data_IF_209504256969
#
_entry.id   IF_209504256969
#
_cell.length_a   1.000
_cell.length_b   1.000
_cell.length_c   1.000
_cell.angle_alpha   90.00
_cell.angle_beta   90.00
_cell.angle_gamma   90.00
#
_symmetry.space_group_name_H-M   'P 1'
#
loop_
_entity.id
_entity.type
_entity.pdbx_description
1 polymer ?
#
# COMPACT_ATOMS: atom_id res chain seq x y z
N UNK A 1 18.52 38.96 -56.96
CA UNK A 1 18.37 38.90 -55.72
C UNK A 1 17.94 37.62 -55.01
N UNK A 2 18.66 37.14 -54.42
CA UNK A 2 18.64 35.30 -53.87
C UNK A 2 18.40 35.53 -52.42
N UNK A 3 17.05 35.23 -52.26
CA UNK A 3 16.91 35.66 -50.34
C UNK A 3 17.15 34.06 -49.89
N UNK A 4 17.96 33.89 -49.13
CA UNK A 4 18.37 33.20 -48.37
C UNK A 4 17.44 33.14 -47.26
N UNK A 5 16.22 31.48 -46.59
CA UNK A 5 15.98 31.37 -45.70
C UNK A 5 16.30 31.20 -44.72
N UNK A 6 16.53 31.45 -43.57
CA UNK A 6 17.46 30.79 -42.72
C UNK A 6 16.32 30.11 -41.84
N UNK A 7 15.97 28.99 -41.54
CA UNK A 7 15.46 28.28 -40.85
C UNK A 7 16.44 28.28 -39.49
N UNK A 8 15.08 28.75 -38.47
CA UNK A 8 15.84 29.11 -37.09
C UNK A 8 15.14 27.43 -36.62
N UNK A 9 16.03 26.51 -36.34
CA UNK A 9 15.52 25.50 -35.61
C UNK A 9 15.64 25.51 -34.04
N UNK A 10 14.40 25.81 -33.38
CA UNK A 10 14.47 25.90 -31.73
C UNK A 10 14.53 24.21 -31.55
N UNK A 11 15.75 24.10 -31.23
CA UNK A 11 15.83 23.11 -30.00
C UNK A 11 15.07 22.94 -28.89
N UNK A 12 13.98 22.83 -28.43
CA UNK A 12 13.42 22.47 -27.11
C UNK A 12 14.00 21.28 -26.64
N UNK A 13 15.09 21.57 -25.93
CA UNK A 13 15.77 20.47 -24.70
C UNK A 13 14.23 20.27 -23.69
N UNK A 14 13.89 18.93 -23.63
CA UNK A 14 13.23 18.75 -22.33
C UNK A 14 14.13 17.98 -21.46
N UNK A 15 14.59 19.28 -20.86
CA UNK A 15 14.86 18.54 -19.57
C UNK A 15 14.33 17.78 -18.61
N UNK A 16 14.01 16.37 -19.20
CA UNK A 16 13.49 15.00 -18.09
C UNK A 16 14.41 15.65 -16.51
N UNK A 17 13.73 16.12 -15.61
CA UNK A 17 14.09 16.05 -14.50
C UNK A 17 13.68 14.59 -14.07
N UNK A 18 14.75 14.09 -13.63
CA UNK A 18 14.84 12.69 -12.64
C UNK A 18 14.48 12.82 -11.33
N UNK A 19 13.37 12.72 -11.35
CA UNK A 19 13.34 12.91 -9.59
C UNK A 19 13.93 11.71 -8.73
N UNK A 20 15.17 12.00 -7.94
CA UNK A 20 15.74 11.23 -7.02
C UNK A 20 14.55 10.28 -6.73
N UNK A 21 15.05 8.59 -7.14
CA UNK A 21 14.23 8.38 -6.18
C UNK A 21 14.73 8.05 -4.83
N UNK A 22 14.58 8.55 -3.77
CA UNK A 22 15.23 7.96 -2.57
C UNK A 22 14.89 6.52 -2.63
N UNK A 23 16.73 5.78 -2.35
CA UNK A 23 16.13 4.18 -2.56
C UNK A 23 15.37 4.05 -0.78
N UNK A 24 14.43 3.52 -0.89
CA UNK A 24 13.82 3.32 0.24
C UNK A 24 14.09 1.66 0.95
N UNK A 25 14.55 1.63 2.11
CA UNK A 25 14.94 0.21 2.54
C UNK A 25 13.54 -0.37 3.28
N UNK A 26 13.41 -1.04 2.95
CA UNK A 26 12.28 -1.84 3.62
C UNK A 26 12.56 -3.44 4.13
N UNK A 27 12.53 -3.74 5.04
CA UNK A 27 12.45 -4.77 5.42
C UNK A 27 11.17 -5.93 5.36
N UNK A 28 11.34 -7.39 5.46
CA UNK A 28 10.21 -8.16 4.97
C UNK A 28 9.05 -8.27 6.20
N UNK A 29 8.35 -8.10 5.27
CA UNK A 29 6.76 -8.51 6.10
C UNK A 29 6.59 -9.60 7.33
N UNK A 30 7.40 -10.82 6.76
CA UNK A 30 7.22 -12.19 7.27
C UNK A 30 8.70 -12.86 7.89
N UNK A 31 8.92 -13.45 8.70
CA UNK A 31 9.93 -13.83 9.68
C UNK A 31 10.47 -15.30 8.62
N UNK A 32 9.73 -15.33 7.30
CA UNK A 32 10.08 -16.59 6.39
C UNK A 32 10.52 -16.29 5.06
N UNK A 33 10.53 -17.53 4.92
CA UNK A 33 11.30 -17.11 2.72
C UNK A 33 9.85 -16.56 1.85
N UNK A 34 9.87 -15.26 1.82
CA UNK A 34 8.81 -14.77 0.60
C UNK A 34 8.65 -16.07 -1.23
N UNK A 35 7.42 -16.21 -0.98
CA UNK A 35 7.20 -16.61 -2.20
C UNK A 35 5.44 -16.04 -2.53
N UNK A 36 5.75 -15.66 -3.52
CA UNK A 36 4.51 -15.10 -4.14
C UNK A 36 3.49 -15.95 -4.90
N UNK A 37 2.03 -16.18 -4.24
CA UNK A 37 1.51 -16.10 -5.11
C UNK A 37 0.21 -15.70 -6.34
N UNK A 38 0.55 -14.19 -6.47
CA UNK A 38 -0.03 -13.64 -7.82
C UNK A 38 0.92 -11.88 -7.73
N UNK A 39 1.38 -11.70 -8.92
CA UNK A 39 2.21 -10.67 -9.21
C UNK A 39 1.68 -9.82 -9.50
N UNK A 40 1.90 -8.13 -9.02
CA UNK A 40 1.79 -7.07 -9.35
C UNK A 40 1.31 -7.17 -11.38
N UNK A 41 0.44 -6.52 -11.76
CA UNK A 41 0.09 -6.45 -13.24
C UNK A 41 -0.39 -7.68 -13.69
N UNK A 42 -0.75 -8.90 -12.74
CA UNK A 42 -1.23 -9.87 -13.52
C UNK A 42 -2.68 -9.88 -13.48
N UNK A 43 -3.46 -10.40 -14.83
CA UNK A 43 -4.44 -10.69 -15.38
C UNK A 43 -5.35 -11.20 -14.20
N UNK A 44 -6.56 -10.71 -13.88
CA UNK A 44 -7.45 -10.91 -13.32
C UNK A 44 -8.94 -11.32 -14.43
N UNK A 45 -9.82 -11.51 -13.73
CA UNK A 45 -11.37 -11.91 -14.47
C UNK A 45 -11.71 -10.19 -15.00
N UNK A 46 -11.61 -9.49 -14.23
CA UNK A 46 -11.86 -8.05 -14.12
C UNK A 46 -11.05 -6.74 -14.25
N UNK A 47 -9.59 -6.94 -13.62
CA UNK A 47 -8.91 -6.36 -13.51
C UNK A 47 -7.86 -6.61 -13.34
N UNK A 48 -6.29 -5.70 -13.36
CA UNK A 48 -5.49 -5.93 -13.44
C UNK A 48 -5.03 -6.08 -11.93
N UNK A 49 -3.81 -7.11 -11.18
CA UNK A 49 -3.47 -7.45 -9.63
C UNK A 49 -2.87 -6.54 -9.36
N UNK A 50 -3.55 -5.75 -8.27
CA UNK A 50 -2.51 -4.00 -7.75
C UNK A 50 -1.26 -3.99 -6.89
N UNK A 51 -0.99 -5.88 -6.72
CA UNK A 51 -0.21 -5.73 -5.61
C UNK A 51 0.53 -7.36 -5.90
N UNK A 52 0.99 -7.09 -4.50
CA UNK A 52 1.38 -8.77 -4.64
C UNK A 52 0.95 -9.54 -3.58
N UNK A 53 0.83 -10.96 -4.06
CA UNK A 53 -0.23 -11.75 -3.17
C UNK A 53 0.81 -12.79 -3.13
N UNK A 54 1.33 -13.12 -1.30
CA UNK A 54 2.30 -13.70 -0.41
C UNK A 54 1.39 -15.25 0.18
N UNK A 55 2.14 -16.13 -0.04
CA UNK A 55 1.74 -17.56 0.59
C UNK A 55 2.19 -17.49 1.82
N UNK A 56 1.82 -17.72 2.60
CA UNK A 56 1.54 -17.92 4.32
C UNK A 56 1.62 -18.93 4.60
N UNK A 57 2.67 -20.04 3.83
CA UNK A 57 2.79 -21.66 4.10
C UNK A 57 1.64 -22.44 4.70
N UNK A 58 0.25 -22.28 3.45
CA UNK A 58 -0.78 -23.07 3.85
C UNK A 58 -1.59 -22.70 5.19
N UNK A 59 -0.97 -21.59 6.17
CA UNK A 59 -1.68 -21.35 7.57
C UNK A 59 -2.41 -19.89 7.56
N UNK A 60 -3.32 -19.84 8.28
CA UNK A 60 -4.01 -18.38 8.46
C UNK A 60 -3.38 -17.80 10.28
N UNK A 61 -3.08 -16.69 10.12
CA UNK A 61 -2.86 -15.79 11.36
C UNK A 61 -1.18 -15.78 11.45
N UNK A 62 -0.76 -15.37 10.40
CA UNK A 62 0.74 -15.43 10.35
C UNK A 62 1.17 -14.03 10.57
N UNK A 63 1.67 -13.27 11.57
CA UNK A 63 2.01 -12.10 11.64
C UNK A 63 2.69 -11.43 10.45
N UNK A 64 1.81 -9.96 10.26
CA UNK A 64 2.11 -9.68 8.76
C UNK A 64 3.28 -8.23 9.80
N UNK A 65 4.49 -7.92 9.72
CA UNK A 65 5.16 -6.67 9.99
C UNK A 65 5.15 -5.48 9.22
N UNK A 66 4.88 -4.45 9.76
CA UNK A 66 5.59 -3.12 8.81
C UNK A 66 7.11 -3.22 8.25
N UNK A 67 7.29 -2.45 7.09
CA UNK A 67 8.48 -2.54 6.19
C UNK A 67 8.73 -2.03 6.49
N UNK A 68 8.88 -0.83 7.32
CA UNK A 68 9.76 0.11 7.72
C UNK A 68 9.17 0.91 8.83
N UNK A 69 9.69 1.89 9.61
CA UNK A 69 9.13 2.61 10.32
C UNK A 69 8.57 3.87 9.87
N UNK A 70 7.08 3.95 10.61
CA UNK A 70 5.87 4.30 10.09
C UNK A 70 4.82 4.69 11.30
N UNK A 71 3.42 4.84 10.97
CA UNK A 71 2.62 4.63 11.41
C UNK A 71 0.93 4.06 10.57
N UNK A 72 0.04 3.42 11.54
CA UNK A 72 -1.05 2.97 10.63
C UNK A 72 -2.16 4.86 10.36
N UNK A 73 -2.47 4.46 9.33
CA UNK A 73 -2.90 5.55 9.07
C UNK A 73 -4.23 5.40 8.43
N UNK A 74 -4.85 4.14 8.74
CA UNK A 74 -6.49 3.30 7.83
C UNK A 74 -6.55 2.44 8.93
N UNK A 75 -7.63 2.42 9.41
CA UNK A 75 -7.84 1.07 9.77
C UNK A 75 -8.92 0.82 9.24
N UNK A 76 -9.48 -0.23 8.06
CA UNK A 76 -10.77 -0.57 7.71
C UNK A 76 -11.17 -2.18 7.82
N UNK A 77 -12.72 -2.47 7.63
CA UNK A 77 -13.23 -3.51 6.97
C UNK A 77 -14.16 -3.75 6.30
N UNK A 78 -14.01 -4.26 5.40
CA UNK A 78 -14.54 -4.18 3.93
C UNK A 78 -15.28 -5.50 3.40
N UNK A 79 -16.44 -6.04 3.01
CA UNK A 79 -16.89 -6.82 2.47
C UNK A 79 -15.90 -7.64 1.31
N UNK A 80 -15.22 -6.63 0.69
CA UNK A 80 -14.39 -7.17 -0.79
C UNK A 80 -13.13 -7.23 -0.10
N UNK A 81 -12.28 -6.92 0.55
CA UNK A 81 -10.86 -6.30 1.21
C UNK A 81 -10.77 -7.48 2.60
N UNK A 82 -11.69 -7.94 3.40
CA UNK A 82 -12.10 -8.04 4.57
C UNK A 82 -11.45 -6.80 6.04
N UNK A 83 -10.19 -7.52 6.37
CA UNK A 83 -9.60 -6.60 7.52
C UNK A 83 -8.36 -6.01 6.29
N UNK A 84 -8.23 -4.99 6.90
CA UNK A 84 -7.41 -4.02 5.77
C UNK A 84 -6.64 -2.84 6.83
N UNK A 85 -5.38 -2.50 6.24
CA UNK A 85 -4.28 -1.73 7.47
C UNK A 85 -3.70 -1.20 6.57
N UNK A 86 -3.56 0.41 6.40
CA UNK A 86 -3.08 1.35 5.28
C UNK A 86 -1.82 1.65 6.18
N UNK A 87 -0.32 1.84 5.94
CA UNK A 87 0.35 1.83 6.86
C UNK A 87 1.18 3.02 6.35
N UNK A 88 1.93 4.04 6.57
CA UNK A 88 2.72 5.48 6.02
C UNK A 88 3.70 5.02 6.32
N UNK A 89 4.91 5.04 5.80
CA UNK A 89 6.05 4.56 6.08
C UNK A 89 6.94 6.33 6.21
N UNK A 90 8.01 6.39 7.21
CA UNK A 90 8.64 7.76 7.23
C UNK A 90 10.08 7.69 6.15
N UNK A 91 9.64 7.18 5.07
CA UNK A 91 10.18 6.99 3.53
C UNK A 91 9.34 7.69 2.44
N UNK A 92 8.33 8.08 2.84
CA UNK A 92 7.47 8.73 1.89
C UNK A 92 6.41 7.65 1.39
N UNK A 93 7.07 6.28 1.73
CA UNK A 93 5.76 5.25 0.90
C UNK A 93 4.75 4.85 1.68
N UNK A 94 3.86 4.02 1.03
CA UNK A 94 2.60 3.46 1.97
C UNK A 94 2.25 2.14 1.64
N UNK A 95 1.78 1.21 2.46
CA UNK A 95 1.50 -0.42 1.88
C UNK A 95 0.07 -0.18 2.11
N UNK A 96 -0.56 -0.60 1.82
CA UNK A 96 -2.35 -0.96 2.28
C UNK A 96 -1.98 -2.86 1.90
N UNK A 97 -2.27 -3.26 3.28
CA UNK A 97 -2.52 -4.90 3.68
C UNK A 97 -3.71 -5.16 3.20
N UNK A 98 -4.06 -5.94 2.51
CA UNK A 98 -5.27 -6.38 2.75
C UNK A 98 -5.72 -7.89 2.86
N UNK A 99 -7.12 -8.33 3.22
CA UNK A 99 -7.23 -10.13 3.27
C UNK A 99 -6.53 -10.64 4.46
N UNK A 100 -6.48 -9.88 5.47
CA UNK A 100 -5.39 -9.93 6.88
C UNK A 100 -6.97 -10.63 7.73
N UNK A 101 -6.35 -11.39 8.37
CA UNK A 101 -7.00 -12.81 9.18
C UNK A 101 -7.46 -11.72 10.17
N UNK A 102 -7.43 -10.46 10.64
CA UNK A 102 -7.56 -10.10 11.98
C UNK A 102 -6.64 -8.84 12.21
N UNK A 103 -6.70 -8.25 13.20
CA UNK A 103 -5.94 -6.96 13.62
C UNK A 103 -5.22 -7.34 15.20
N UNK A 104 -4.39 -6.63 15.39
CA UNK A 104 -3.90 -6.69 17.19
C UNK A 104 -4.86 -6.42 18.09
N UNK A 105 -4.83 -7.10 19.24
CA UNK A 105 -5.54 -7.24 20.47
C UNK A 105 -6.92 -6.06 20.28
N UNK A 106 -5.75 -4.49 20.58
CA UNK A 106 -6.37 -2.93 20.95
C UNK A 106 -7.17 -2.78 19.43
N UNK A 107 -6.71 -2.72 18.25
CA UNK A 107 -7.21 -2.60 17.00
C UNK A 107 -8.43 -3.09 17.24
N UNK A 108 -8.41 -4.48 17.49
CA UNK A 108 -9.51 -5.65 17.30
C UNK A 108 -10.60 -4.95 18.10
N UNK A 109 -10.65 -4.81 19.11
CA UNK A 109 -11.22 -4.36 20.53
C UNK A 109 -12.24 -2.81 19.68
N UNK A 110 -11.77 -2.07 19.29
CA UNK A 110 -11.73 -0.54 18.43
C UNK A 110 -12.91 -1.11 17.45
N UNK A 111 -12.17 -1.88 16.24
CA UNK A 111 -12.78 -2.11 15.43
C UNK A 111 -14.07 -3.05 15.57
N UNK A 112 -14.42 -4.14 16.44
CA UNK A 112 -15.74 -4.81 17.09
C UNK A 112 -16.91 -3.26 17.77
N UNK A 113 -16.07 -3.00 18.94
CA UNK A 113 -16.69 -1.59 19.41
C UNK A 113 -17.91 -0.59 18.16
N UNK A 114 -16.85 -0.50 16.97
CA UNK A 114 -17.40 0.73 16.23
C UNK A 114 -18.71 -0.30 15.36
N UNK A 115 -18.41 -1.42 15.03
CA UNK A 115 -19.37 -2.04 14.26
C UNK A 115 -20.41 -2.68 15.30
N UNK A 116 -20.32 -2.66 16.03
CA UNK A 116 -21.96 -2.65 17.41
C UNK A 116 -22.24 -1.28 17.37
N UNK A 117 -21.51 0.15 17.87
CA UNK A 117 -22.23 1.02 17.22
C UNK A 117 -22.78 1.47 16.42
N UNK A 118 -22.72 1.12 15.25
CA UNK A 118 -22.89 1.64 13.87
C UNK A 118 -23.99 0.14 13.22
N UNK A 119 -24.11 -0.82 13.88
CA UNK A 119 -24.90 -2.00 13.42
C UNK A 119 -24.32 -2.19 12.01
N UNK A 120 -23.21 -2.30 11.34
CA UNK A 120 -22.63 -2.58 10.32
C UNK A 120 -21.41 -3.21 10.61
N UNK A 121 -20.97 -4.23 9.65
CA UNK A 121 -20.12 -4.72 9.23
C UNK A 121 -18.73 -4.10 8.75
N UNK A 122 -19.11 -3.23 7.59
CA UNK A 122 -18.37 -1.84 7.01
C UNK A 122 -17.76 -0.93 8.19
N UNK A 123 -16.50 -0.56 8.51
CA UNK A 123 -16.17 0.28 9.23
C UNK A 123 -14.85 0.88 8.67
N UNK A 124 -14.19 2.18 8.81
CA UNK A 124 -13.35 2.60 8.73
C UNK A 124 -12.72 3.38 9.94
N UNK A 125 -11.92 3.73 10.21
CA UNK A 125 -10.92 4.38 11.62
C UNK A 125 -9.75 5.30 11.07
N UNK A 126 -10.25 6.59 10.82
CA UNK A 126 -8.77 7.01 10.55
C UNK A 126 -8.38 7.18 12.15
N UNK A 127 -7.06 6.51 12.56
CA UNK A 127 -6.27 7.09 13.83
C UNK A 127 -5.60 8.72 14.03
N UNK A 128 -5.68 9.07 15.15
CA UNK A 128 -4.87 10.28 15.25
C UNK A 128 -3.68 10.23 15.06
N UNK A 129 -2.89 11.29 14.53
CA UNK A 129 -1.54 11.36 14.18
C UNK A 129 -0.77 10.37 15.45
N UNK A 130 0.24 9.58 15.49
CA UNK A 130 0.82 9.12 16.24
C UNK A 130 0.37 7.97 17.61
N UNK A 131 -1.08 7.98 17.27
CA UNK A 131 -2.12 6.89 17.99
C UNK A 131 -1.18 5.18 18.11
N UNK A 132 -0.95 5.22 16.59
CA UNK A 132 -0.82 3.73 16.16
C UNK A 132 1.16 3.70 15.34
N UNK A 133 2.11 3.97 16.12
CA UNK A 133 3.43 4.53 15.75
C UNK A 133 4.31 3.44 15.23
#
# INVERSE_FOLDING_TARGET
MKQYIVALMLACSIQGHSQDVKQATFVSPFDFTLTLSGNFGEIRANHFHGGLDFKTQGVIGKPVRALADGYISRIRVTNGSGHVLDVVYNNGYTTINRHLSGFMPDIARRVEKLQYEKEDWEVEIVPEPGEYP
#
